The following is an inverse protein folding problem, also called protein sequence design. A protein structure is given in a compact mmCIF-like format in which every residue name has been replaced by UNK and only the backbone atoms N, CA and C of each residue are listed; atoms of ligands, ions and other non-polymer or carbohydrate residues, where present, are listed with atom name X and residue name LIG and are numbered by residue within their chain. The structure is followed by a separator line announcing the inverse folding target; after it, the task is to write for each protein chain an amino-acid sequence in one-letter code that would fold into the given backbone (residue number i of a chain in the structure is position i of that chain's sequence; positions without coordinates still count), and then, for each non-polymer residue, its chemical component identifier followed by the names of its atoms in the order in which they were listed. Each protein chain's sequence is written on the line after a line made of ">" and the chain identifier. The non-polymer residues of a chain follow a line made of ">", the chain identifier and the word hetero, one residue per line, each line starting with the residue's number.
data_IF_992101085862
#
_entry.id   IF_992101085862
#
_cell.length_a   1.000
_cell.length_b   1.000
_cell.length_c   1.000
_cell.angle_alpha   90.00
_cell.angle_beta   90.00
_cell.angle_gamma   90.00
#
_symmetry.space_group_name_H-M   'P 1'
#
loop_
_entity.id
_entity.type
_entity.pdbx_description
1 polymer ?
#
# COMPACT_ATOMS: atom_id res chain seq x y z
N UNK A 1 -11.72 -3.42 16.55
CA UNK A 1 -11.66 -5.05 15.85
C UNK A 1 -11.64 -4.84 14.55
N UNK A 2 -11.19 -3.90 13.87
CA UNK A 2 -11.18 -3.58 12.46
C UNK A 2 -9.34 -3.15 12.25
N UNK A 3 -9.18 -2.75 13.08
CA UNK A 3 -7.70 -2.43 12.97
C UNK A 3 -6.84 -3.99 12.62
N UNK A 4 -7.22 -4.54 14.30
CA UNK A 4 -6.77 -6.18 13.85
C UNK A 4 -6.74 -6.78 12.13
N UNK A 5 -7.85 -6.36 11.79
CA UNK A 5 -8.05 -6.86 10.19
C UNK A 5 -7.63 -6.58 8.89
N UNK A 6 -7.14 -5.26 9.46
CA UNK A 6 -6.28 -4.31 8.20
C UNK A 6 -4.55 -4.89 8.80
N UNK A 7 -4.37 -5.41 9.96
CA UNK A 7 -3.19 -6.15 10.27
C UNK A 7 -2.94 -7.81 10.25
N UNK A 8 -4.03 -8.04 9.71
CA UNK A 8 -3.84 -9.73 9.44
C UNK A 8 -3.99 -9.60 7.99
N UNK A 9 -4.72 -8.86 7.24
CA UNK A 9 -4.58 -8.83 5.50
C UNK A 9 -2.99 -7.87 5.48
N UNK A 10 -2.25 -6.96 5.94
CA UNK A 10 -1.30 -6.81 5.74
C UNK A 10 -0.07 -7.98 6.31
N UNK A 11 0.12 -8.88 6.99
CA UNK A 11 0.73 -9.75 7.42
C UNK A 11 0.31 -10.72 6.18
N UNK A 12 -0.73 -10.62 5.89
CA UNK A 12 -0.44 -12.21 4.70
C UNK A 12 -0.12 -11.52 3.57
N UNK A 13 0.59 -10.27 3.38
CA UNK A 13 0.89 -9.79 2.19
C UNK A 13 1.52 -8.78 2.52
N UNK A 14 2.67 -8.72 2.91
CA UNK A 14 3.66 -7.63 3.42
C UNK A 14 3.85 -6.63 2.05
N UNK A 15 3.60 -7.10 0.90
CA UNK A 15 3.53 -6.24 -0.54
C UNK A 15 3.07 -5.36 -0.92
N UNK A 16 1.64 -5.25 -0.48
CA UNK A 16 0.37 -4.72 -0.76
C UNK A 16 0.62 -3.38 0.15
N UNK A 17 0.47 -2.32 -1.09
CA UNK A 17 0.38 -1.34 -1.01
C UNK A 17 -0.36 -0.32 -0.23
N UNK A 18 -0.61 0.71 0.51
CA UNK A 18 -1.67 1.30 0.91
C UNK A 18 -2.93 1.38 0.63
N UNK A 19 -2.84 1.48 -0.82
CA UNK A 19 -4.28 1.80 -1.57
C UNK A 19 -4.90 0.38 -1.87
N UNK A 20 -4.28 -0.88 -2.22
CA UNK A 20 -4.47 -2.30 -2.34
C UNK A 20 -5.04 -2.43 -1.16
N UNK A 21 -4.47 -2.34 0.27
CA UNK A 21 -5.19 -2.69 1.50
C UNK A 21 -6.39 -2.03 1.84
N UNK A 22 -6.82 -0.65 0.95
CA UNK A 22 -7.71 -0.36 1.45
C UNK A 22 -8.92 -0.44 0.47
N UNK A 23 -8.45 -1.21 -0.53
CA UNK A 23 -9.32 -1.67 -1.41
C UNK A 23 -9.75 -2.85 -1.02
N UNK A 24 -9.27 -4.04 -0.43
CA UNK A 24 -9.19 -5.15 0.25
C UNK A 24 -10.33 -5.05 1.18
N UNK A 25 -9.57 -4.05 1.88
CA UNK A 25 -10.59 -3.56 3.29
C UNK A 25 -11.87 -3.14 2.85
N UNK A 26 -12.25 -2.20 1.98
CA UNK A 26 -13.59 -1.46 1.47
C UNK A 26 -14.38 -3.08 0.47
N UNK A 27 -13.93 -3.85 0.07
CA UNK A 27 -14.38 -4.98 -0.50
C UNK A 27 -15.05 -5.88 0.73
N UNK A 28 -14.33 -5.96 1.88
CA UNK A 28 -14.82 -6.80 2.67
C UNK A 28 -15.48 -6.38 3.94
N UNK A 29 -15.79 -4.83 3.76
CA UNK A 29 -16.64 -4.16 5.19
C UNK A 29 -17.47 -3.28 3.90
N UNK A 30 -18.41 -2.89 4.48
CA UNK A 30 -19.61 -1.79 3.60
C UNK A 30 -19.40 0.05 3.98
N UNK A 31 -18.01 -0.16 4.44
CA UNK A 31 -17.44 1.09 4.19
C UNK A 31 -16.10 1.16 3.98
N UNK A 32 -16.22 2.40 3.61
CA UNK A 32 -15.40 3.27 2.61
C UNK A 32 -13.56 3.97 3.87
N UNK A 33 -12.97 3.37 3.52
CA UNK A 33 -11.52 4.12 3.35
C UNK A 33 -10.68 4.39 2.51
N UNK A 34 -9.95 5.63 3.27
CA UNK A 34 -9.04 6.06 2.10
C UNK A 34 -7.64 5.51 2.39
N UNK A 35 -6.39 5.38 1.73
CA UNK A 35 -5.48 4.59 1.64
C UNK A 35 -4.77 5.34 2.74
N UNK A 36 -4.73 6.78 2.64
CA UNK A 36 -4.43 8.08 4.08
C UNK A 36 -4.54 7.44 5.27
N UNK A 37 -6.11 6.75 5.50
CA UNK A 37 -6.24 6.44 6.63
C UNK A 37 -5.59 4.95 6.94
N UNK A 38 -5.23 4.09 5.77
CA UNK A 38 -4.85 3.22 6.08
C UNK A 38 -3.33 2.89 6.46
N UNK A 39 -2.73 4.33 5.65
CA UNK A 39 -1.20 4.16 6.07
C UNK A 39 -1.06 4.48 7.49
N UNK A 40 -1.82 6.01 8.09
CA UNK A 40 -2.03 5.87 9.77
C UNK A 40 -1.99 5.36 10.64
N UNK A 41 -3.14 4.50 10.11
CA UNK A 41 -3.60 3.20 11.27
C UNK A 41 -2.38 2.23 11.32
N UNK A 42 -1.66 2.01 10.02
CA UNK A 42 -0.53 0.88 10.22
C UNK A 42 0.48 1.70 10.56
N UNK A 43 0.74 2.59 10.34
CA UNK A 43 2.19 3.58 11.46
C UNK A 43 1.98 3.53 13.04
N UNK A 44 0.59 3.85 12.94
CA UNK A 44 0.28 4.03 14.50
C UNK A 44 0.31 2.57 15.39
N UNK A 45 0.13 1.57 14.59
CA UNK A 45 0.59 0.12 15.22
C UNK A 45 1.79 -0.56 14.68
N UNK A 46 2.61 0.33 14.18
CA UNK A 46 4.30 0.47 14.40
C UNK A 46 4.69 -0.40 12.95
N UNK A 47 4.21 -0.34 11.56
CA UNK A 47 3.93 -0.84 10.70
C UNK A 47 4.21 0.08 9.44
N UNK A 48 5.09 -0.54 8.43
CA UNK A 48 5.51 0.85 7.54
C UNK A 48 4.52 -0.09 6.30
N UNK A 49 3.85 0.77 5.61
CA UNK A 49 3.40 0.31 4.24
C UNK A 49 4.27 0.38 3.00
N UNK A 50 4.35 -1.06 2.35
CA UNK A 50 5.15 -0.90 1.15
C UNK A 50 4.85 0.08 -0.24
N UNK A 51 5.91 0.38 -0.10
CA UNK A 51 5.56 1.82 -1.54
C UNK A 51 6.47 1.36 -2.85
N UNK A 52 5.90 0.98 -4.19
CA UNK A 52 6.43 0.99 -4.79
C UNK A 52 8.06 1.72 -5.07
N UNK A 53 9.10 1.30 -5.92
CA UNK A 53 9.56 2.18 -6.50
C UNK A 53 9.53 2.77 -7.60
N UNK A 54 9.93 3.49 -7.77
CA UNK A 54 9.45 4.34 -9.38
C UNK A 54 10.97 3.46 -10.02
N UNK A 55 10.54 3.34 -11.27
CA UNK A 55 11.59 2.73 -12.61
C UNK A 55 12.62 4.06 -12.63
N UNK A 56 13.83 3.85 -12.52
CA UNK A 56 14.50 4.61 -12.76
C UNK A 56 14.24 5.26 -14.26
N UNK A 57 14.52 6.97 -14.69
CA UNK A 57 14.64 6.95 -16.13
C UNK A 57 15.39 6.14 -16.96
N UNK A 58 14.87 5.91 -17.95
CA UNK A 58 16.18 5.87 -19.16
C UNK A 58 16.70 6.65 -19.53
N UNK A 59 17.62 7.01 -19.48
CA UNK A 59 18.81 7.84 -20.03
C UNK A 59 18.62 7.99 -21.67
N UNK A 60 17.75 8.88 -22.87
CA UNK A 60 18.16 8.03 -24.18
C UNK A 60 19.41 7.87 -24.71
N UNK A 61 19.46 7.10 -25.22
CA UNK A 61 20.71 6.43 -25.79
C UNK A 61 21.42 7.48 -27.24
N UNK A 62 21.83 8.23 -27.15
CA UNK A 62 22.57 9.32 -28.25
C UNK A 62 23.28 7.88 -28.86
N UNK A 63 22.61 7.64 -29.89
CA UNK A 63 23.84 6.41 -30.83
C UNK A 63 23.77 7.96 -31.94
N UNK A 64 24.90 8.40 -31.91
CA UNK A 64 25.40 9.29 -32.96
C UNK A 64 25.57 8.50 -34.29
N UNK A 65 24.59 8.59 -35.24
CA UNK A 65 24.74 8.32 -36.86
C UNK A 65 25.98 8.38 -37.57
#
# INVERSE_FOLDING_TARGET
>A
KEDRYLLNLMKKDRRKSSRQLASDWNSSHEKSISARTVRRRLFKAGYKSYTTKRKPYRKPCHCSA
#
